data_IF_454150068601
#
_entry.id   IF_454150068601
#
_cell.length_a   1.000
_cell.length_b   1.000
_cell.length_c   1.000
_cell.angle_alpha   90.00
_cell.angle_beta   90.00
_cell.angle_gamma   90.00
#
_symmetry.space_group_name_H-M   'P 1'
#
loop_
_entity.id
_entity.type
_entity.pdbx_description
1 polymer ?
#
# COMPACT_ATOMS: atom_id res chain seq x y z
N UNK A 1 -46.89 17.78 -40.36
CA UNK A 1 -45.00 18.18 -39.77
C UNK A 1 -44.65 18.15 -38.66
N UNK A 2 -45.87 16.87 -37.65
CA UNK A 2 -44.59 16.62 -36.13
C UNK A 2 -44.04 15.20 -36.41
N UNK A 3 -44.29 14.06 -37.06
CA UNK A 3 -43.68 13.63 -37.31
C UNK A 3 -42.34 13.27 -37.60
N UNK A 4 -41.58 14.42 -38.89
CA UNK A 4 -40.55 14.89 -39.35
C UNK A 4 -39.97 15.49 -37.77
N UNK A 5 -40.51 16.30 -37.16
CA UNK A 5 -39.86 17.43 -35.92
C UNK A 5 -39.44 16.13 -34.77
N UNK A 6 -40.15 15.41 -34.73
CA UNK A 6 -39.76 13.58 -33.50
C UNK A 6 -39.17 12.89 -33.74
N UNK A 7 -38.37 12.73 -35.46
CA UNK A 7 -37.37 11.93 -35.37
C UNK A 7 -36.30 13.07 -35.81
N UNK A 8 -36.47 13.82 -35.77
CA UNK A 8 -35.06 14.77 -35.80
C UNK A 8 -34.51 14.97 -34.23
N UNK A 9 -35.60 14.74 -33.18
CA UNK A 9 -35.01 14.94 -32.15
C UNK A 9 -34.65 13.84 -31.36
N UNK A 10 -35.59 12.54 -31.75
CA UNK A 10 -34.95 11.57 -31.65
C UNK A 10 -33.29 11.06 -31.40
N UNK A 11 -32.93 11.24 -33.08
CA UNK A 11 -31.93 11.77 -33.29
C UNK A 11 -30.60 12.38 -33.23
N UNK A 12 -31.08 13.38 -32.72
CA UNK A 12 -30.57 14.31 -31.71
C UNK A 12 -30.08 13.82 -30.20
N UNK A 13 -30.82 13.34 -29.59
CA UNK A 13 -30.90 12.71 -28.24
C UNK A 13 -29.78 11.35 -28.42
N UNK A 14 -30.06 10.69 -29.11
CA UNK A 14 -29.21 9.44 -29.53
C UNK A 14 -27.54 10.03 -29.82
N UNK A 15 -27.33 10.69 -30.37
CA UNK A 15 -26.03 11.37 -31.17
C UNK A 15 -25.28 11.89 -29.96
N UNK A 16 -26.48 12.82 -28.63
CA UNK A 16 -25.78 13.09 -27.57
C UNK A 16 -25.06 12.15 -26.58
N UNK A 17 -25.78 10.86 -26.47
CA UNK A 17 -25.92 10.04 -25.60
C UNK A 17 -24.18 9.13 -26.04
N UNK A 18 -24.70 8.96 -27.35
CA UNK A 18 -23.02 8.31 -27.94
C UNK A 18 -21.58 8.94 -27.84
N UNK A 19 -21.56 10.68 -27.86
CA UNK A 19 -20.70 11.46 -27.30
C UNK A 19 -20.62 11.68 -25.78
N UNK A 20 -21.55 11.16 -24.91
CA UNK A 20 -21.23 10.96 -23.76
C UNK A 20 -20.65 9.65 -23.43
N UNK A 21 -21.19 8.89 -23.87
CA UNK A 21 -20.32 7.57 -23.45
C UNK A 21 -19.32 7.24 -24.62
N UNK A 22 -18.71 7.88 -25.30
CA UNK A 22 -17.49 8.12 -25.56
C UNK A 22 -16.10 8.99 -24.77
N UNK A 23 -17.07 10.03 -24.38
CA UNK A 23 -15.94 10.95 -23.27
C UNK A 23 -16.32 10.06 -22.01
N UNK A 24 -16.59 9.28 -21.39
CA UNK A 24 -16.63 8.12 -20.46
C UNK A 24 -15.86 7.04 -20.63
N UNK A 25 -15.63 6.67 -21.50
CA UNK A 25 -14.49 5.69 -21.92
C UNK A 25 -13.54 6.22 -22.65
N UNK A 26 -12.88 7.47 -22.64
CA UNK A 26 -11.57 7.64 -22.53
C UNK A 26 -11.02 8.37 -21.55
N UNK A 27 -12.09 8.50 -20.58
CA UNK A 27 -11.51 8.43 -19.27
C UNK A 27 -10.60 7.67 -18.75
N UNK A 28 -11.33 6.34 -18.89
CA UNK A 28 -10.46 4.91 -18.54
C UNK A 28 -9.03 4.62 -19.66
N UNK A 29 -8.42 5.85 -20.08
CA UNK A 29 -7.46 5.88 -20.12
C UNK A 29 -6.80 5.78 -18.77
N UNK A 30 -6.64 4.61 -18.18
CA UNK A 30 -5.87 3.76 -16.84
C UNK A 30 -4.41 4.19 -17.36
N UNK A 31 -3.68 5.76 -16.65
CA UNK A 31 -2.35 5.94 -16.99
C UNK A 31 -1.52 4.50 -16.54
N UNK A 32 -0.92 3.44 -17.33
CA UNK A 32 -0.36 2.84 -17.40
C UNK A 32 0.91 3.21 -16.39
N UNK A 33 0.89 3.71 -15.57
CA UNK A 33 2.42 4.14 -14.47
C UNK A 33 2.64 2.85 -14.24
N UNK A 34 3.68 2.65 -15.31
CA UNK A 34 4.99 1.81 -15.10
C UNK A 34 5.71 1.79 -13.74
N UNK A 35 5.18 0.93 -12.70
CA UNK A 35 5.77 1.14 -11.67
C UNK A 35 6.93 0.24 -11.53
N UNK A 36 8.11 0.99 -11.58
CA UNK A 36 9.18 0.38 -11.35
C UNK A 36 9.24 -0.86 -10.37
N UNK A 37 9.77 -2.21 -10.64
CA UNK A 37 9.57 -3.25 -9.98
C UNK A 37 10.37 -3.15 -8.81
N UNK A 38 9.87 -3.32 -7.95
CA UNK A 38 9.61 -3.58 -6.30
C UNK A 38 10.92 -4.66 -6.39
N UNK A 39 11.95 -4.34 -5.71
CA UNK A 39 12.62 -5.70 -5.32
C UNK A 39 12.53 -6.21 -3.87
N UNK A 40 12.09 -7.51 -4.27
CA UNK A 40 11.52 -8.12 -2.62
C UNK A 40 12.70 -9.04 -2.42
N UNK A 41 13.37 -9.64 -1.09
CA UNK A 41 14.03 -10.67 -0.66
C UNK A 41 13.45 -11.31 0.80
N UNK A 42 13.10 -12.04 0.51
CA UNK A 42 12.24 -13.34 1.38
C UNK A 42 12.69 -13.39 3.04
N UNK A 43 14.31 -13.05 2.27
CA UNK A 43 15.37 -14.10 3.04
C UNK A 43 15.07 -15.63 3.42
N UNK A 44 15.21 -16.45 4.51
CA UNK A 44 15.07 -17.65 4.91
C UNK A 44 14.06 -17.38 6.44
N UNK A 45 13.27 -18.45 6.42
CA UNK A 45 12.10 -18.23 7.53
C UNK A 45 11.67 -19.87 7.80
N UNK A 46 11.70 -20.31 8.72
CA UNK A 46 11.35 -21.68 9.49
C UNK A 46 10.09 -21.47 9.62
N UNK A 47 9.40 -20.12 9.87
CA UNK A 47 8.42 -19.45 10.73
C UNK A 47 6.87 -19.34 9.55
N UNK A 48 7.20 -18.45 8.62
CA UNK A 48 6.46 -17.89 7.85
C UNK A 48 6.81 -18.92 6.29
N UNK A 49 5.53 -19.11 5.34
CA UNK A 49 5.41 -19.37 3.87
C UNK A 49 5.81 -17.77 3.32
N UNK A 50 5.95 -18.42 2.03
CA UNK A 50 6.41 -17.18 1.32
C UNK A 50 4.90 -16.14 1.01
N UNK A 51 3.65 -17.20 1.37
CA UNK A 51 2.05 -16.52 1.00
C UNK A 51 1.47 -15.52 2.10
N UNK A 52 2.18 -16.20 3.45
CA UNK A 52 2.37 -14.97 4.56
C UNK A 52 3.22 -13.90 4.18
N UNK A 53 4.51 -14.01 4.03
CA UNK A 53 5.20 -12.58 3.53
C UNK A 53 4.47 -12.10 2.32
N UNK A 54 3.76 -12.77 1.58
CA UNK A 54 3.83 -11.58 0.33
C UNK A 54 2.24 -10.93 1.07
N UNK A 55 1.80 -11.74 1.68
CA UNK A 55 0.26 -11.13 2.27
C UNK A 55 0.82 -9.50 3.19
N UNK A 56 1.87 -9.49 4.26
CA UNK A 56 2.34 -8.71 4.96
C UNK A 56 2.82 -7.86 3.43
N UNK A 57 3.66 -8.01 3.17
CA UNK A 57 4.01 -6.81 1.95
C UNK A 57 3.14 -6.29 1.51
N UNK A 58 2.43 -6.79 0.88
CA UNK A 58 1.04 -5.88 0.30
C UNK A 58 0.42 -4.81 1.23
N UNK A 59 0.56 -5.06 2.41
CA UNK A 59 0.09 -3.84 3.57
C UNK A 59 1.51 -2.93 3.66
N UNK A 60 2.47 -3.36 3.50
CA UNK A 60 3.61 -2.44 3.55
C UNK A 60 3.61 -1.42 1.86
N UNK A 61 3.28 -2.05 0.50
CA UNK A 61 3.36 -1.94 -0.44
C UNK A 61 2.23 -0.64 -0.59
N UNK A 62 1.14 -1.17 -0.25
CA UNK A 62 -0.10 0.09 -0.28
C UNK A 62 0.24 1.56 1.24
N UNK A 63 0.81 0.79 2.36
CA UNK A 63 1.28 2.02 3.16
C UNK A 63 2.09 3.52 2.06
N UNK A 64 2.97 2.53 1.69
CA UNK A 64 3.84 3.84 0.55
C UNK A 64 3.30 4.41 -0.47
N UNK A 65 2.25 3.72 -0.99
CA UNK A 65 1.61 4.32 -1.90
C UNK A 65 0.14 5.51 -2.21
N UNK A 66 0.39 5.00 -0.57
CA UNK A 66 -0.80 6.43 0.04
C UNK A 66 0.03 7.61 0.67
N UNK A 67 1.58 7.23 0.85
CA UNK A 67 2.59 8.78 0.74
C UNK A 67 3.05 8.85 -0.39
N UNK A 68 2.42 10.17 -0.68
CA UNK A 68 2.33 11.08 -1.98
C UNK A 68 3.70 11.13 -2.65
N UNK A 69 3.95 10.90 -3.36
CA UNK A 69 5.57 10.78 -4.25
C UNK A 69 6.59 10.04 -3.63
N UNK A 70 6.19 8.92 -2.97
CA UNK A 70 7.18 8.42 -2.03
C UNK A 70 7.48 7.07 -3.24
N UNK A 71 8.37 6.45 -3.84
CA UNK A 71 9.13 5.32 -4.55
C UNK A 71 9.62 4.35 -3.36
N UNK A 72 8.41 3.50 -3.79
CA UNK A 72 9.42 1.94 -2.82
C UNK A 72 10.35 1.26 -3.75
N UNK A 73 11.61 0.88 -3.41
CA UNK A 73 12.82 0.54 -4.13
C UNK A 73 12.76 -1.19 -3.76
N UNK A 74 12.97 -1.34 -2.64
CA UNK A 74 13.25 -2.77 -2.30
C UNK A 74 12.47 -3.16 -0.61
N UNK A 75 11.88 -4.46 -0.16
CA UNK A 75 11.43 -4.83 0.86
C UNK A 75 12.03 -6.41 1.33
N UNK A 76 12.71 -6.02 2.32
CA UNK A 76 13.43 -7.22 2.52
C UNK A 76 13.16 -7.69 4.14
N UNK A 77 12.88 -8.94 4.40
CA UNK A 77 12.26 -9.94 5.55
C UNK A 77 13.70 -9.52 6.70
N UNK A 78 13.61 -9.36 8.22
CA UNK A 78 14.40 -9.16 8.57
C UNK A 78 14.86 -10.18 9.44
N UNK A 79 14.43 -11.17 9.29
CA UNK A 79 14.65 -12.84 9.74
C UNK A 79 13.91 -13.22 11.27
N UNK A 80 13.57 -14.35 11.56
CA UNK A 80 12.64 -15.43 12.36
C UNK A 80 12.67 -14.45 13.82
N UNK A 81 13.95 -14.32 14.29
CA UNK A 81 14.66 -13.99 15.52
C UNK A 81 14.06 -12.55 15.83
N UNK A 82 14.11 -11.26 14.85
CA UNK A 82 13.46 -10.40 14.90
C UNK A 82 11.97 -10.02 14.93
N UNK A 83 11.07 -11.17 14.30
CA UNK A 83 9.79 -11.67 14.03
C UNK A 83 8.81 -12.06 14.87
N UNK A 84 9.25 -12.89 15.72
CA UNK A 84 8.43 -13.69 16.62
C UNK A 84 8.48 -14.36 17.13
N UNK A 85 9.59 -13.94 18.15
CA UNK A 85 10.27 -14.60 19.41
C UNK A 85 9.04 -13.82 20.39
N UNK A 86 8.89 -14.81 21.33
CA UNK A 86 8.17 -14.29 22.75
C UNK A 86 8.05 -12.91 23.26
N UNK A 87 9.37 -12.41 23.42
CA UNK A 87 9.81 -11.00 23.40
C UNK A 87 9.41 -10.06 22.62
N UNK A 88 9.73 -10.73 21.45
CA UNK A 88 9.09 -9.51 19.85
C UNK A 88 7.16 -9.54 20.53
N UNK A 89 6.67 -10.37 20.42
CA UNK A 89 5.30 -10.79 19.99
C UNK A 89 5.00 -10.13 21.84
N UNK A 90 5.13 -10.17 23.03
CA UNK A 90 5.22 -9.42 23.65
C UNK A 90 4.91 -7.76 23.89
N UNK A 91 6.09 -7.30 23.47
CA UNK A 91 6.49 -5.73 23.09
C UNK A 91 5.52 -5.60 22.25
N UNK A 92 4.96 -6.09 21.16
CA UNK A 92 4.02 -5.80 19.88
C UNK A 92 2.43 -5.66 20.75
N UNK A 93 2.47 -6.24 21.32
CA UNK A 93 0.75 -6.58 22.06
C UNK A 93 1.29 -5.15 23.20
N UNK A 94 2.01 -4.66 23.66
CA UNK A 94 2.16 -4.20 24.47
C UNK A 94 2.11 -2.85 23.74
N UNK A 95 2.82 -2.16 22.93
CA UNK A 95 2.95 -1.03 22.09
C UNK A 95 1.17 -1.32 21.56
N UNK A 96 0.84 -2.01 20.78
CA UNK A 96 -0.43 -1.87 20.40
C UNK A 96 -1.43 -1.22 21.42
N UNK A 97 -1.45 -2.01 22.64
CA UNK A 97 -2.97 -1.53 23.78
C UNK A 97 -2.26 -0.18 24.01
N UNK A 98 -1.03 0.15 23.85
CA UNK A 98 -0.78 1.72 24.23
C UNK A 98 -1.22 2.72 23.45
N UNK A 99 -1.56 2.25 21.82
CA UNK A 99 -2.15 3.03 20.63
C UNK A 99 -3.76 2.86 20.35
N UNK A 100 -4.05 1.50 21.39
CA UNK A 100 -5.50 1.67 21.68
C UNK A 100 -5.87 0.31 20.81
N UNK A 101 -5.09 -0.37 20.16
CA UNK A 101 -5.85 -1.75 19.88
C UNK A 101 -6.21 -2.39 20.81
N UNK A 102 -6.99 -3.55 20.79
CA UNK A 102 -7.86 -4.72 21.67
C UNK A 102 -7.98 -5.92 20.90
N UNK A 103 -7.15 -6.20 20.13
CA UNK A 103 -6.54 -7.65 19.74
C UNK A 103 -5.62 -8.26 20.47
N UNK A 104 -5.49 -9.47 20.45
CA UNK A 104 -4.31 -9.97 21.13
C UNK A 104 -3.75 -10.82 19.86
N UNK A 105 -2.67 -9.90 19.24
CA UNK A 105 -1.75 -10.51 18.32
C UNK A 105 -0.96 -11.77 18.64
N UNK A 106 -1.24 -12.48 17.89
CA UNK A 106 -0.34 -14.34 17.76
C UNK A 106 0.68 -13.95 17.31
N UNK A 107 0.82 -13.49 15.77
CA UNK A 107 2.39 -13.63 14.86
C UNK A 107 2.22 -11.79 14.75
N UNK A 108 3.61 -12.16 14.53
CA UNK A 108 4.71 -10.31 14.34
C UNK A 108 5.37 -11.16 13.15
N UNK A 109 5.15 -10.07 12.21
CA UNK A 109 6.58 -10.04 10.79
C UNK A 109 7.22 -8.36 11.29
N UNK A 110 8.54 -9.07 10.57
CA UNK A 110 9.36 -7.62 10.82
C UNK A 110 10.14 -7.98 9.08
N UNK A 111 10.08 -6.52 8.66
CA UNK A 111 10.63 -6.34 7.27
C UNK A 111 11.04 -4.69 7.64
N UNK A 112 11.78 -4.33 6.94
CA UNK A 112 12.89 -3.15 6.31
C UNK A 112 12.10 -2.94 4.55
N UNK A 113 12.50 -1.88 4.64
CA UNK A 113 12.40 -1.04 2.96
C UNK A 113 12.87 -0.40 3.34
N UNK A 114 13.75 -0.07 1.44
CA UNK A 114 14.26 1.48 1.09
C UNK A 114 13.48 1.75 0.22
N UNK A 115 13.49 3.31 0.11
CA UNK A 115 12.30 3.90 -0.66
C UNK A 115 12.78 5.22 -0.85
N UNK A 116 12.55 6.11 -1.94
CA UNK A 116 13.10 7.82 -2.09
C UNK A 116 11.88 7.85 -1.68
N UNK A 117 11.71 9.58 -1.29
CA UNK A 117 11.29 9.98 -0.60
C UNK A 117 10.76 11.13 -1.71
N UNK A 118 9.60 11.82 -2.03
CA UNK A 118 9.09 12.97 -2.80
C UNK A 118 10.09 14.41 -2.75
N UNK A 119 10.09 14.37 -4.36
CA UNK A 119 11.20 15.94 -4.69
C UNK A 119 9.85 16.46 -4.35
N UNK A 120 8.88 16.70 -3.91
CA UNK A 120 8.01 17.86 -3.06
C UNK A 120 8.19 18.37 -1.97
N UNK A 121 8.63 19.26 -1.34
CA UNK A 121 8.53 19.41 0.25
C UNK A 121 7.04 19.05 0.70
N UNK A 122 6.08 19.80 0.28
CA UNK A 122 4.59 19.63 0.34
C UNK A 122 4.20 18.05 0.77
N UNK A 123 5.07 17.39 0.29
CA UNK A 123 4.45 15.65 -0.33
C UNK A 123 5.28 15.03 1.38
N UNK A 124 6.28 15.73 2.10
CA UNK A 124 7.03 15.00 2.83
C UNK A 124 6.97 16.04 4.55
N UNK A 125 6.24 17.42 4.21
CA UNK A 125 5.60 18.39 5.13
C UNK A 125 5.26 17.59 6.45
N UNK A 126 5.90 17.50 7.29
CA UNK A 126 5.02 16.72 8.92
C UNK A 126 5.30 14.55 9.00
N UNK A 127 6.30 14.61 7.70
CA UNK A 127 6.36 12.82 7.79
C UNK A 127 8.03 12.52 8.53
N UNK A 128 8.78 13.35 8.68
CA UNK A 128 10.27 13.36 9.44
C UNK A 128 11.02 12.74 8.56
N UNK A 129 10.72 13.41 7.36
CA UNK A 129 11.64 12.23 6.73
C UNK A 129 12.26 13.67 5.59
N UNK A 130 13.87 13.79 4.92
CA UNK A 130 13.90 14.89 4.18
C UNK A 130 13.98 14.33 3.05
N UNK A 131 13.54 15.48 1.71
CA UNK A 131 12.96 15.57 0.62
C UNK A 131 14.09 14.90 -0.41
N UNK A 132 13.63 14.50 -1.10
CA UNK A 132 14.56 13.75 -2.13
C UNK A 132 15.78 13.23 -1.98
N UNK A 133 15.24 12.20 -1.02
CA UNK A 133 16.75 11.37 0.26
C UNK A 133 15.99 9.81 -0.45
N UNK A 134 17.09 9.25 -0.01
CA UNK A 134 17.21 7.85 -0.22
C UNK A 134 17.11 7.33 1.29
N UNK A 135 15.26 6.72 1.92
CA UNK A 135 15.62 5.96 3.16
C UNK A 135 15.86 4.72 2.95
N UNK A 136 16.82 3.88 3.77
CA UNK A 136 17.30 2.71 3.88
C UNK A 136 17.02 2.15 4.97
N UNK A 137 16.64 0.96 5.19
CA UNK A 137 16.39 -0.01 6.25
C UNK A 137 15.07 0.54 6.76
N UNK A 138 14.60 1.14 6.36
CA UNK A 138 12.95 1.99 7.49
C UNK A 138 12.16 0.24 7.68
N UNK A 139 12.31 0.77 9.00
CA UNK A 139 11.28 -0.97 9.61
C UNK A 139 9.88 -0.99 9.84
N UNK A 140 8.77 -2.13 9.77
CA UNK A 140 7.75 -2.35 9.76
C UNK A 140 7.64 -3.19 10.30
N UNK A 141 6.52 -3.25 11.72
CA UNK A 141 6.85 -4.36 12.57
C UNK A 141 5.06 -4.67 12.12
N UNK A 142 4.42 -5.50 11.21
CA UNK A 142 2.98 -6.12 10.77
C UNK A 142 2.83 -7.42 12.22
N UNK A 143 1.74 -7.07 12.63
CA UNK A 143 0.84 -8.16 13.49
C UNK A 143 -0.42 -8.49 12.67
N UNK A 144 -1.03 -9.87 13.32
CA UNK A 144 -2.14 -10.28 12.71
C UNK A 144 -2.33 -11.46 14.06
N UNK A 145 -3.93 -11.50 14.47
CA UNK A 145 -4.28 -12.44 15.06
C UNK A 145 -4.31 -14.06 13.93
N UNK A 146 -4.76 -15.11 14.75
CA UNK A 146 -4.14 -16.41 14.34
C UNK A 146 -5.50 -16.54 12.93
N UNK A 147 -4.84 -16.82 11.51
CA UNK A 147 -5.35 -16.49 10.13
C UNK A 147 -5.99 -15.22 10.13
N UNK A 148 -5.98 -14.30 10.71
CA UNK A 148 -6.14 -12.84 10.62
C UNK A 148 -5.30 -12.18 9.85
N UNK A 149 -5.67 -10.78 9.36
CA UNK A 149 -5.09 -10.16 8.26
C UNK A 149 -3.44 -9.32 8.82
N UNK A 150 -3.00 -9.21 8.22
CA UNK A 150 -2.05 -8.63 8.83
C UNK A 150 -2.08 -6.90 9.05
N UNK A 151 -1.70 -6.55 9.88
CA UNK A 151 -1.48 -4.66 9.76
C UNK A 151 -0.37 -3.85 10.44
N UNK A 152 0.05 -2.90 10.44
CA UNK A 152 0.93 -2.15 10.54
C UNK A 152 0.77 -2.14 11.83
N UNK A 153 1.92 -2.03 13.05
CA UNK A 153 1.68 -1.52 14.18
C UNK A 153 2.52 -0.84 14.36
N UNK A 154 4.06 -0.81 14.26
CA UNK A 154 4.91 0.23 14.67
C UNK A 154 5.79 0.25 13.07
N UNK A 155 6.50 1.73 13.21
CA UNK A 155 7.39 1.46 11.75
C UNK A 155 8.53 2.72 12.18
N UNK A 156 9.88 2.83 11.67
CA UNK A 156 10.69 3.69 12.08
C UNK A 156 12.31 3.09 11.91
N UNK A 157 12.84 3.52 12.04
CA UNK A 157 14.30 3.56 12.76
C UNK A 157 14.37 2.95 13.86
#
# INVERSE_FOLDING_TARGET
MDKEKSKKKKVTIIVIVVLCVAAVIGFVITKIVTTPKVEIDYGTSDIYTQKDMDEAIKVIKRKIRHMKGFELHKVYYAGDKSSNSDSVLKWINELAKRDGWTDDFTEVIYFKSDFHTSKKEKDVENTGFDVDDEETGYGWYLARTEGGKWRIISSGY
#
